data_IF_384150447029
#
_entry.id   IF_384150447029
#
_cell.length_a   1.000
_cell.length_b   1.000
_cell.length_c   1.000
_cell.angle_alpha   90.00
_cell.angle_beta   90.00
_cell.angle_gamma   90.00
#
_symmetry.space_group_name_H-M   'P 1'
#
loop_
_entity.id
_entity.type
_entity.pdbx_description
1 polymer ?
#
# COMPACT_ATOMS: atom_id res chain seq x y z
N UNK A 1 -10.99 -3.65 19.18
CA UNK A 1 -10.24 -2.32 18.72
C UNK A 1 -9.91 -2.36 17.48
N UNK A 2 -9.99 -1.49 16.76
CA UNK A 2 -9.21 -1.15 15.23
C UNK A 2 -8.24 -0.20 15.43
N UNK A 3 -7.10 -0.42 14.86
CA UNK A 3 -5.93 0.75 15.22
C UNK A 3 -5.85 0.46 13.94
N UNK A 4 -5.47 1.60 13.27
CA UNK A 4 -4.81 2.33 12.25
C UNK A 4 -3.38 1.98 12.04
N UNK A 5 -2.54 1.59 10.55
CA UNK A 5 -1.47 1.74 10.18
C UNK A 5 -1.35 2.15 8.61
N UNK A 6 -0.96 3.13 8.51
CA UNK A 6 -0.06 3.53 7.53
C UNK A 6 0.79 3.20 6.76
N UNK A 7 0.93 4.10 5.21
CA UNK A 7 1.42 3.41 3.97
C UNK A 7 2.88 2.75 4.69
N UNK A 8 3.39 2.44 2.95
CA UNK A 8 4.72 2.03 2.60
C UNK A 8 5.08 3.29 1.83
N UNK A 9 6.33 3.88 2.39
CA UNK A 9 7.27 4.52 1.83
C UNK A 9 8.37 3.89 1.15
N UNK A 10 8.56 3.94 -0.21
CA UNK A 10 9.93 3.41 -0.78
C UNK A 10 11.03 3.89 -0.49
N UNK A 11 11.82 4.11 0.05
CA UNK A 11 12.96 4.78 0.37
C UNK A 11 13.87 4.63 -0.70
N UNK A 12 14.12 5.90 -0.68
CA UNK A 12 15.16 6.56 -1.95
C UNK A 12 16.18 6.29 -2.03
N UNK A 13 16.86 4.97 -1.55
CA UNK A 13 18.03 3.94 -1.49
C UNK A 13 17.76 3.16 -2.44
N UNK A 14 16.46 3.09 -3.47
CA UNK A 14 16.75 1.67 -4.38
C UNK A 14 17.12 2.54 -5.67
N UNK A 15 17.05 4.19 -5.86
CA UNK A 15 17.57 4.97 -7.34
C UNK A 15 18.63 4.80 -7.67
N UNK A 16 18.95 4.78 -9.03
CA UNK A 16 20.47 5.33 -9.77
C UNK A 16 21.13 6.35 -8.69
N UNK A 17 22.08 6.41 -8.43
CA UNK A 17 23.49 7.67 -7.81
C UNK A 17 22.89 9.16 -8.57
N UNK A 18 22.32 9.93 -7.77
CA UNK A 18 22.39 11.01 -8.18
C UNK A 18 20.66 11.38 -9.08
N UNK A 19 19.95 10.63 -8.75
CA UNK A 19 18.30 10.36 -9.38
C UNK A 19 17.28 10.51 -7.95
N UNK A 20 16.02 10.92 -8.34
CA UNK A 20 14.84 10.98 -7.19
C UNK A 20 14.04 10.83 -7.76
N UNK A 21 12.96 10.32 -6.59
CA UNK A 21 11.78 10.16 -7.35
C UNK A 21 11.08 11.10 -8.52
N UNK A 22 11.27 12.23 -8.32
CA UNK A 22 10.82 12.84 -9.82
C UNK A 22 11.78 12.86 -10.85
N UNK A 23 12.16 11.64 -10.74
CA UNK A 23 13.03 11.73 -11.95
C UNK A 23 12.20 10.29 -12.99
N UNK A 24 11.77 9.88 -11.91
CA UNK A 24 10.45 8.85 -12.97
C UNK A 24 8.76 8.95 -12.44
N UNK A 25 8.51 8.15 -13.53
CA UNK A 25 7.27 7.96 -13.71
C UNK A 25 6.58 6.52 -12.70
N UNK A 26 5.79 6.66 -11.76
CA UNK A 26 5.47 5.84 -11.04
C UNK A 26 4.00 4.73 -11.24
N UNK A 27 4.12 3.31 -11.28
CA UNK A 27 2.81 3.00 -11.86
C UNK A 27 2.48 1.90 -10.60
N UNK A 28 1.49 1.57 -10.07
CA UNK A 28 1.07 -0.24 -9.85
C UNK A 28 0.00 -0.80 -10.52
N UNK A 29 0.51 -2.13 -10.24
CA UNK A 29 -0.43 -3.37 -11.30
C UNK A 29 -2.23 -3.68 -10.66
N UNK A 30 -2.24 -2.79 -9.18
CA UNK A 30 -3.42 -3.34 -8.68
C UNK A 30 -4.14 -1.56 -8.59
N UNK A 31 -5.56 -2.05 -8.55
CA UNK A 31 -6.26 -0.66 -8.67
C UNK A 31 -6.75 0.17 -7.17
N UNK A 32 -6.16 -0.97 -6.56
CA UNK A 32 -6.25 -0.74 -4.92
C UNK A 32 -4.97 -0.75 -4.15
N UNK A 33 -3.74 -0.03 -4.65
CA UNK A 33 -2.16 0.09 -4.14
C UNK A 33 -2.64 1.72 -5.10
N UNK A 34 -2.16 2.74 -4.85
CA UNK A 34 -1.80 3.94 -5.41
C UNK A 34 -0.29 3.95 -4.81
N UNK A 35 0.78 5.00 -6.25
CA UNK A 35 1.69 5.47 -5.64
C UNK A 35 1.93 6.93 -6.76
N UNK A 36 2.28 8.00 -5.70
CA UNK A 36 2.46 9.32 -5.96
C UNK A 36 3.90 9.76 -6.45
N UNK A 37 3.52 10.75 -6.44
CA UNK A 37 4.74 11.23 -7.47
C UNK A 37 6.37 11.45 -6.65
N UNK A 38 6.19 10.81 -5.58
CA UNK A 38 7.45 11.22 -4.33
C UNK A 38 7.55 9.61 -4.15
N UNK A 39 7.04 8.26 -5.03
CA UNK A 39 6.97 7.12 -4.55
C UNK A 39 6.50 6.41 -3.55
N UNK A 40 5.57 7.70 -2.57
CA UNK A 40 4.96 6.78 -1.66
C UNK A 40 3.89 5.84 -2.15
N UNK A 41 3.40 4.44 -1.35
CA UNK A 41 2.63 3.91 -1.62
C UNK A 41 1.37 3.96 -0.43
N UNK A 42 -0.01 4.21 -1.30
CA UNK A 42 -0.84 4.44 -0.71
C UNK A 42 -1.72 2.90 -0.58
N UNK A 43 -2.52 2.72 0.18
CA UNK A 43 -3.38 1.46 -0.10
C UNK A 43 -4.98 1.99 0.40
N UNK A 44 -5.70 1.89 -0.91
CA UNK A 44 -6.65 2.82 -1.01
C UNK A 44 -8.13 1.65 -0.11
N UNK A 45 -8.04 0.64 -0.84
CA UNK A 45 -9.22 -0.64 0.13
C UNK A 45 -8.32 -2.07 0.75
N UNK A 46 -9.09 -2.49 0.76
CA UNK A 46 -8.62 -3.87 1.66
C UNK A 46 -8.07 -4.51 -0.07
N UNK A 47 -6.72 -5.15 0.27
CA UNK A 47 -6.09 -5.97 -1.07
C UNK A 47 -6.81 -7.46 -1.10
N UNK A 48 -6.05 -8.04 -2.28
CA UNK A 48 -6.48 -9.32 -2.36
C UNK A 48 -5.55 -10.30 -1.89
N UNK A 49 -4.85 -10.21 -1.37
CA UNK A 49 -3.05 -10.88 -0.47
C UNK A 49 -2.15 -10.90 -1.87
N UNK A 50 -2.87 -10.86 -3.14
CA UNK A 50 -1.74 -10.63 -3.64
C UNK A 50 -1.00 -9.73 -4.30
N UNK A 51 0.43 -10.38 -4.73
CA UNK A 51 2.00 -9.41 -4.96
C UNK A 51 1.49 -8.25 -6.07
N UNK A 52 1.40 -6.95 -5.76
CA UNK A 52 1.39 -5.93 -6.47
C UNK A 52 2.74 -5.70 -6.82
N UNK A 53 2.88 -5.32 -8.41
CA UNK A 53 4.50 -4.89 -8.53
C UNK A 53 4.12 -3.13 -8.85
N UNK A 54 4.75 -2.41 -7.89
CA UNK A 54 5.37 -0.99 -8.49
C UNK A 54 6.13 -0.95 -9.20
N UNK A 55 5.83 0.16 -10.15
CA UNK A 55 6.80 0.06 -11.45
C UNK A 55 7.64 1.41 -11.68
N UNK A 56 8.72 1.80 -11.57
CA UNK A 56 9.37 3.62 -11.59
C UNK A 56 10.05 3.30 -12.94
N UNK A 57 9.22 4.06 -14.00
CA UNK A 57 9.77 4.39 -15.15
C UNK A 57 10.96 5.50 -15.53
N UNK A 58 11.95 5.24 -15.77
CA UNK A 58 12.50 6.27 -15.45
C UNK A 58 12.47 7.38 -16.96
N UNK A 59 11.99 9.00 -17.02
CA UNK A 59 11.44 9.99 -17.51
C UNK A 59 12.44 10.28 -18.56
N UNK A 60 13.52 9.81 -18.53
CA UNK A 60 14.53 10.32 -19.73
C UNK A 60 15.71 9.20 -19.34
N UNK A 61 15.42 8.41 -20.50
CA UNK A 61 16.67 7.38 -20.33
C UNK A 61 17.07 6.20 -19.27
N UNK A 62 18.04 5.44 -19.06
CA UNK A 62 18.57 4.46 -18.11
C UNK A 62 17.39 3.12 -17.63
N UNK A 63 17.41 2.60 -16.25
CA UNK A 63 16.99 1.42 -15.94
C UNK A 63 15.46 1.73 -15.57
N UNK A 64 14.39 1.15 -15.23
CA UNK A 64 13.28 0.90 -14.86
C UNK A 64 13.72 0.08 -13.53
N UNK A 65 12.92 0.14 -12.62
CA UNK A 65 13.35 -0.13 -11.07
C UNK A 65 12.00 -0.73 -11.16
N UNK A 66 11.47 -2.26 -10.73
CA UNK A 66 10.53 -2.41 -9.78
C UNK A 66 10.53 -3.18 -8.43
N UNK A 67 9.43 -2.78 -8.04
CA UNK A 67 9.42 -3.77 -6.64
C UNK A 67 8.53 -4.62 -6.34
N UNK A 68 8.37 -5.17 -5.84
CA UNK A 68 7.07 -6.19 -5.35
C UNK A 68 6.45 -5.64 -3.73
N UNK A 69 5.29 -5.50 -3.86
CA UNK A 69 5.06 -5.16 -2.44
C UNK A 69 3.58 -6.13 -2.23
N UNK A 70 3.89 -6.68 -1.23
CA UNK A 70 2.83 -7.81 -0.79
C UNK A 70 2.27 -7.23 0.71
N UNK A 71 0.80 -7.40 0.83
CA UNK A 71 -0.04 -6.95 2.13
C UNK A 71 -0.47 -8.65 2.75
N UNK A 72 0.29 -8.54 3.98
CA UNK A 72 0.02 -9.68 4.87
C UNK A 72 -1.11 -9.63 5.56
N UNK A 73 -2.07 -8.77 5.56
CA UNK A 73 -3.14 -8.85 6.59
C UNK A 73 -3.16 -6.63 6.55
N UNK A 74 -5.38 -6.86 6.72
CA UNK A 74 -5.49 -5.58 7.39
C UNK A 74 -6.14 -5.43 8.20
N UNK A 75 -5.64 -4.43 9.06
CA UNK A 75 -7.06 -3.73 10.05
C UNK A 75 -8.12 -3.08 8.91
N UNK A 76 -9.07 -3.63 9.54
CA UNK A 76 -10.31 -3.18 9.26
C UNK A 76 -11.12 -2.45 10.47
N UNK A 77 -12.09 -1.30 10.17
CA UNK A 77 -13.12 -0.94 10.84
C UNK A 77 -14.48 -0.59 10.63
N UNK A 78 -15.42 -0.71 11.31
CA UNK A 78 -16.89 -0.18 10.96
C UNK A 78 -17.25 0.91 10.83
N UNK A 79 -16.19 2.07 10.30
CA UNK A 79 -16.64 3.22 10.24
C UNK A 79 -16.34 4.13 11.81
N UNK A 80 -16.90 5.11 11.48
CA UNK A 80 -17.65 5.59 13.07
C UNK A 80 -18.64 5.13 14.41
N UNK A 81 -19.21 3.78 14.18
CA UNK A 81 -20.31 3.26 14.59
C UNK A 81 -20.05 2.64 15.99
N UNK A 82 -20.55 3.71 17.17
CA UNK A 82 -20.79 3.27 18.35
C UNK A 82 -21.27 1.51 18.51
N UNK A 83 -20.40 0.80 18.70
CA UNK A 83 -21.42 -0.54 18.99
C UNK A 83 -21.09 -1.23 20.29
N UNK A 84 -21.54 -2.21 20.92
CA UNK A 84 -21.29 -3.21 22.36
C UNK A 84 -19.95 -4.40 21.37
N UNK A 85 -19.00 -4.30 22.47
CA UNK A 85 -17.55 -4.85 22.40
C UNK A 85 -18.08 -6.02 21.98
N UNK A 86 -19.27 -7.17 22.58
CA UNK A 86 -18.99 -8.10 21.69
C UNK A 86 -19.83 -8.06 20.46
N UNK A 87 -20.54 -7.09 19.82
CA UNK A 87 -20.36 -6.51 18.45
C UNK A 87 -19.08 -6.16 18.06
N UNK A 88 -18.34 -5.59 18.18
CA UNK A 88 -17.54 -5.55 17.40
C UNK A 88 -15.99 -6.53 17.19
N UNK A 89 -16.25 -7.44 18.80
CA UNK A 89 -15.32 -8.60 18.30
C UNK A 89 -16.26 -9.42 17.14
N UNK A 90 -17.19 -10.07 17.38
CA UNK A 90 -18.01 -10.60 16.22
C UNK A 90 -18.07 -9.96 15.05
N UNK A 91 -18.09 -8.05 14.13
CA UNK A 91 -17.36 -7.68 13.47
C UNK A 91 -16.21 -8.40 12.77
N UNK A 92 -15.17 -7.81 13.81
CA UNK A 92 -13.81 -8.50 13.83
C UNK A 92 -13.90 -9.27 13.18
N UNK A 93 -14.28 -10.44 14.20
CA UNK A 93 -13.55 -12.06 13.68
C UNK A 93 -13.83 -12.47 12.41
N UNK A 94 -15.54 -11.99 11.84
CA UNK A 94 -15.68 -12.17 10.38
C UNK A 94 -14.73 -11.46 9.02
N UNK A 95 -14.03 -10.92 9.69
CA UNK A 95 -13.16 -10.36 8.79
C UNK A 95 -11.99 -10.97 7.89
N UNK A 96 -12.52 -11.39 6.77
CA UNK A 96 -11.39 -11.85 5.83
C UNK A 96 -9.58 -10.70 5.41
N UNK A 97 -8.40 -11.16 6.32
CA UNK A 97 -7.38 -10.71 6.04
C UNK A 97 -6.81 -10.25 7.42
N UNK A 98 -7.51 -10.65 8.62
CA UNK A 98 -7.46 -10.24 10.32
C UNK A 98 -5.87 -11.37 10.59
N UNK A 99 -4.86 -11.02 9.82
CA UNK A 99 -3.51 -11.71 9.95
C UNK A 99 -2.44 -11.08 10.42
#
# INVERSE_FOLDING_TARGET
GCLEIQGASLNNDNFAPGKTAADYAFSSTASWVDVDTSGKVTFKNVGDRNAVIITATPRSGGAIYQTQVRVKGWWVNHGNNLMQLSQAENYCSNQVGNG
#
